data_IF_229381157975
#
_entry.id   IF_229381157975
#
_cell.length_a   1.000
_cell.length_b   1.000
_cell.length_c   1.000
_cell.angle_alpha   90.00
_cell.angle_beta   90.00
_cell.angle_gamma   90.00
#
_symmetry.space_group_name_H-M   'P 1'
#
loop_
_entity.id
_entity.type
_entity.pdbx_description
1 polymer ?
#
# COMPACT_ATOMS: atom_id res chain seq x y z
N UNK A 1 -5.88 -7.92 21.68
CA UNK A 1 -6.98 -8.73 22.02
C UNK A 1 -7.58 -8.46 20.21
N UNK A 2 -7.10 -9.64 19.75
CA UNK A 2 -8.00 -9.80 18.37
C UNK A 2 -9.49 -10.45 17.96
N UNK A 3 -9.85 -9.68 16.74
CA UNK A 3 -11.44 -10.23 16.52
C UNK A 3 -11.28 -11.29 16.20
N UNK A 4 -12.36 -12.06 16.87
CA UNK A 4 -12.34 -13.80 16.03
C UNK A 4 -14.47 -13.63 15.35
N UNK A 5 -14.80 -14.19 14.73
CA UNK A 5 -15.84 -14.28 14.08
C UNK A 5 -16.05 -15.59 13.42
N UNK A 6 -16.95 -16.70 13.50
CA UNK A 6 -17.63 -17.61 12.85
C UNK A 6 -17.12 -17.51 11.30
N UNK A 7 -16.56 -18.55 10.78
CA UNK A 7 -16.69 -18.76 8.98
C UNK A 7 -17.64 -18.96 8.42
N UNK A 8 -18.00 -18.23 7.52
CA UNK A 8 -19.20 -18.90 6.81
C UNK A 8 -19.25 -19.76 5.29
N UNK A 9 -18.06 -20.15 5.42
CA UNK A 9 -17.22 -21.03 4.16
C UNK A 9 -18.05 -22.07 4.20
N UNK A 10 -18.62 -22.65 5.33
CA UNK A 10 -19.53 -23.69 5.44
C UNK A 10 -20.94 -23.57 4.98
N UNK A 11 -21.60 -21.77 4.13
CA UNK A 11 -22.60 -22.17 4.32
C UNK A 11 -22.29 -21.42 2.58
N UNK A 12 -21.57 -21.12 1.95
CA UNK A 12 -21.03 -20.27 0.89
C UNK A 12 -19.84 -20.81 0.82
N UNK A 13 -19.65 -21.20 -0.11
CA UNK A 13 -17.98 -22.03 -0.77
C UNK A 13 -16.94 -20.76 -1.04
N UNK A 14 -17.95 -19.42 -1.69
CA UNK A 14 -17.19 -18.40 -2.36
C UNK A 14 -16.83 -17.38 -1.28
N UNK A 15 -16.89 -17.86 -0.02
CA UNK A 15 -16.77 -16.89 0.85
C UNK A 15 -14.84 -17.42 1.52
N UNK A 16 -14.56 -18.82 1.02
CA UNK A 16 -12.88 -18.98 1.19
C UNK A 16 -12.09 -17.45 0.81
N UNK A 17 -12.30 -17.29 0.12
CA UNK A 17 -11.04 -16.29 -0.31
C UNK A 17 -11.21 -14.88 0.34
N UNK A 18 -12.64 -14.84 0.30
CA UNK A 18 -12.76 -13.12 1.28
C UNK A 18 -12.46 -13.27 2.37
N UNK A 19 -12.92 -14.62 3.39
CA UNK A 19 -12.23 -14.50 4.63
C UNK A 19 -10.38 -14.64 4.77
N UNK A 20 -10.16 -15.15 3.87
CA UNK A 20 -8.82 -14.94 3.64
C UNK A 20 -8.15 -13.74 3.34
N UNK A 21 -8.37 -13.12 2.09
CA UNK A 21 -8.17 -11.70 2.20
C UNK A 21 -8.63 -11.16 4.02
N UNK A 22 -9.45 -11.09 3.78
CA UNK A 22 -9.91 -10.20 5.41
C UNK A 22 -8.79 -10.77 6.50
N UNK A 23 -8.47 -12.08 6.99
CA UNK A 23 -7.17 -11.87 7.45
C UNK A 23 -5.88 -11.52 7.05
N UNK A 24 -5.60 -11.40 5.79
CA UNK A 24 -4.22 -11.03 5.39
C UNK A 24 -4.01 -9.40 5.60
N UNK A 25 -5.61 -9.14 5.39
CA UNK A 25 -5.45 -7.22 5.16
C UNK A 25 -5.78 -6.49 6.56
N UNK A 26 -6.46 -6.95 7.59
CA UNK A 26 -7.15 -6.69 8.94
C UNK A 26 -6.90 -7.63 9.55
N UNK A 27 -6.25 -8.99 9.69
CA UNK A 27 -6.11 -10.04 10.88
C UNK A 27 -7.02 -10.27 11.77
N UNK A 28 -8.34 -10.43 11.00
CA UNK A 28 -9.56 -10.71 11.58
C UNK A 28 -9.59 -12.48 11.10
N UNK A 29 -9.36 -13.43 12.61
CA UNK A 29 -9.48 -14.64 12.61
C UNK A 29 -10.79 -15.49 12.59
N UNK A 30 -10.93 -16.14 11.30
CA UNK A 30 -12.22 -17.18 11.63
C UNK A 30 -12.23 -18.40 11.79
N UNK A 31 -13.35 -18.44 12.87
CA UNK A 31 -13.51 -20.07 13.31
C UNK A 31 -13.63 -20.86 12.31
N UNK A 32 -13.34 -21.88 12.21
CA UNK A 32 -13.90 -22.90 11.62
C UNK A 32 -13.65 -22.59 9.39
N UNK A 33 -12.97 -22.16 9.47
CA UNK A 33 -12.05 -22.00 7.97
C UNK A 33 -11.72 -23.20 7.67
N UNK A 34 -11.22 -23.36 6.63
CA UNK A 34 -10.61 -24.71 6.22
C UNK A 34 -9.20 -24.62 5.76
N UNK A 35 -8.77 -23.52 5.41
CA UNK A 35 -7.21 -23.05 5.15
C UNK A 35 -7.05 -21.92 5.40
N UNK A 36 -7.15 -21.33 6.58
CA UNK A 36 -6.58 -19.69 6.76
C UNK A 36 -5.29 -19.51 6.96
N UNK A 37 -5.07 -18.41 5.65
CA UNK A 37 -3.61 -18.44 5.70
C UNK A 37 -3.27 -17.13 4.60
N UNK A 38 -2.27 -16.47 4.57
CA UNK A 38 -2.02 -14.88 3.97
C UNK A 38 -2.54 -15.74 2.58
N UNK A 39 -2.65 -14.47 1.93
CA UNK A 39 -2.79 -15.02 0.09
C UNK A 39 -2.28 -13.87 -0.68
N UNK A 40 -2.13 -12.69 -0.30
CA UNK A 40 -2.07 -11.09 -1.19
C UNK A 40 -0.41 -11.07 -0.59
N UNK A 41 -0.17 -10.90 0.41
CA UNK A 41 1.39 -10.59 1.15
C UNK A 41 2.16 -11.06 1.26
N UNK A 42 3.25 -11.63 1.18
CA UNK A 42 4.40 -12.64 1.61
C UNK A 42 4.81 -13.08 2.92
N UNK A 43 5.04 -14.32 3.17
CA UNK A 43 5.08 -15.34 4.10
C UNK A 43 5.41 -14.70 5.24
N UNK A 44 6.69 -13.74 5.15
CA UNK A 44 7.07 -12.59 6.23
C UNK A 44 6.37 -11.37 6.72
N UNK A 45 4.89 -11.23 6.10
CA UNK A 45 4.72 -9.83 6.22
C UNK A 45 3.89 -10.00 7.76
N UNK A 46 4.26 -9.33 8.45
CA UNK A 46 3.65 -9.26 10.30
C UNK A 46 2.83 -7.89 10.13
N UNK A 47 2.53 -7.41 9.72
CA UNK A 47 1.83 -6.17 9.87
C UNK A 47 -0.07 -6.88 9.02
N UNK A 48 -1.05 -6.02 8.72
CA UNK A 48 -2.44 -5.88 8.06
C UNK A 48 -2.43 -4.34 7.52
N UNK A 49 -2.02 -3.96 6.24
CA UNK A 49 -1.85 -3.21 5.69
C UNK A 49 -3.20 -2.26 5.36
N UNK A 50 -4.45 -2.72 5.31
CA UNK A 50 -5.76 -2.24 5.88
C UNK A 50 -6.07 -1.47 6.72
N UNK A 51 -5.44 -1.48 7.75
CA UNK A 51 -5.73 -1.26 8.78
C UNK A 51 -5.43 0.51 8.79
N UNK A 52 -6.57 1.20 9.88
CA UNK A 52 -6.28 2.84 9.79
C UNK A 52 -5.50 3.13 10.95
N UNK A 53 -4.98 2.49 11.74
CA UNK A 53 -3.42 2.08 12.39
C UNK A 53 -2.09 1.96 12.11
N UNK A 54 -2.21 1.30 10.65
CA UNK A 54 -0.99 1.06 10.33
C UNK A 54 -0.01 2.13 9.61
N UNK A 55 1.23 1.74 10.00
CA UNK A 55 1.97 2.55 9.79
C UNK A 55 2.92 1.96 8.94
N UNK A 56 3.19 2.85 7.62
CA UNK A 56 4.10 2.17 6.22
C UNK A 56 5.68 1.94 7.14
N UNK A 57 6.58 1.52 6.90
CA UNK A 57 8.01 0.89 7.40
C UNK A 57 8.94 1.80 6.67
N UNK A 58 9.69 2.96 7.24
CA UNK A 58 10.57 3.95 7.40
C UNK A 58 11.32 3.27 6.10
N UNK A 59 11.37 2.34 5.27
CA UNK A 59 12.38 1.31 4.37
C UNK A 59 12.18 1.65 3.50
N UNK A 60 11.56 2.89 2.62
CA UNK A 60 11.70 3.55 1.38
C UNK A 60 13.86 3.57 1.78
N UNK A 61 13.95 2.96 1.13
CA UNK A 61 15.99 3.04 0.81
C UNK A 61 15.08 3.83 -0.14
N UNK A 62 15.71 5.05 -0.33
CA UNK A 62 16.02 5.60 -1.57
C UNK A 62 16.91 5.38 -2.35
N UNK A 63 16.84 4.43 -3.64
CA UNK A 63 17.33 3.86 -4.39
C UNK A 63 17.27 5.41 -5.56
N UNK A 64 18.53 5.98 -5.65
CA UNK A 64 18.79 7.29 -6.79
C UNK A 64 18.52 6.44 -7.76
N UNK A 65 16.90 6.61 -7.80
CA UNK A 65 16.65 6.32 -9.52
C UNK A 65 17.54 6.73 -10.25
N UNK A 66 18.33 6.35 -12.23
CA UNK A 66 19.21 7.08 -12.55
C UNK A 66 18.17 8.51 -13.05
N UNK A 67 17.05 8.53 -13.23
CA UNK A 67 16.08 9.28 -13.17
C UNK A 67 16.54 11.07 -12.79
N UNK A 68 17.24 10.66 -11.19
CA UNK A 68 17.53 12.13 -10.74
C UNK A 68 18.92 12.57 -11.34
N UNK A 69 19.65 11.86 -11.65
CA UNK A 69 21.00 12.19 -12.18
C UNK A 69 20.85 12.42 -13.39
N UNK A 70 19.53 12.06 -14.29
CA UNK A 70 19.41 12.65 -15.49
C UNK A 70 18.67 13.90 -15.38
N UNK A 71 17.88 13.95 -14.33
CA UNK A 71 17.27 15.43 -13.97
C UNK A 71 18.11 16.31 -13.95
N UNK A 72 18.99 16.11 -13.19
CA UNK A 72 19.94 17.02 -12.81
C UNK A 72 21.13 17.37 -13.89
N UNK A 73 21.59 16.56 -14.55
CA UNK A 73 22.13 16.69 -16.27
C UNK A 73 20.89 17.97 -17.17
N UNK A 74 19.86 17.22 -17.03
CA UNK A 74 18.86 18.14 -17.60
C UNK A 74 18.45 19.57 -17.45
N UNK A 75 18.43 19.83 -16.45
CA UNK A 75 18.31 21.12 -15.40
C UNK A 75 19.39 21.73 -15.86
N UNK A 76 20.71 21.48 -16.34
CA UNK A 76 21.92 21.98 -16.54
C UNK A 76 21.98 22.58 -18.33
N UNK A 77 21.10 21.28 -19.06
CA UNK A 77 20.91 21.45 -20.33
C UNK A 77 20.35 22.11 -21.21
N UNK A 78 18.86 22.69 -20.31
CA UNK A 78 17.42 23.32 -20.30
C UNK A 78 17.90 25.09 -20.06
N UNK A 79 17.88 25.91 -20.77
CA UNK A 79 16.86 27.05 -20.61
C UNK A 79 16.10 27.23 -19.48
N UNK A 80 16.31 28.21 -18.69
CA UNK A 80 15.23 28.59 -17.92
C UNK A 80 13.52 28.86 -18.75
N UNK A 81 12.75 28.22 -18.45
CA UNK A 81 11.43 28.01 -19.23
C UNK A 81 11.37 29.33 -19.20
N UNK A 82 11.17 30.24 -19.95
CA UNK A 82 10.23 31.73 -20.04
C UNK A 82 9.19 31.88 -19.39
N UNK A 83 8.74 32.59 -18.52
CA UNK A 83 7.86 32.83 -17.62
C UNK A 83 6.81 32.92 -18.72
N UNK A 84 5.57 31.92 -18.49
CA UNK A 84 4.57 31.86 -19.71
C UNK A 84 2.98 31.91 -18.69
N UNK A 85 2.65 33.44 -19.08
CA UNK A 85 1.41 33.23 -18.09
C UNK A 85 0.71 32.85 -16.61
N UNK A 86 2.14 33.36 -15.72
CA UNK A 86 1.48 33.51 -14.35
C UNK A 86 1.42 31.91 -13.43
N UNK A 87 1.05 30.94 -14.51
CA UNK A 87 0.01 29.61 -14.06
C UNK A 87 1.29 28.80 -13.03
N UNK A 88 2.81 29.63 -12.54
CA UNK A 88 3.58 28.58 -11.78
C UNK A 88 3.38 29.59 -10.77
N UNK A 89 2.26 30.54 -10.17
CA UNK A 89 2.28 31.43 -8.96
C UNK A 89 0.77 30.82 -8.28
N UNK A 90 0.48 29.48 -9.11
CA UNK A 90 -0.82 29.13 -8.19
C UNK A 90 -0.32 27.94 -6.92
N UNK A 91 0.27 28.60 -6.13
CA UNK A 91 0.14 27.78 -5.25
C UNK A 91 -0.73 27.34 -4.59
N UNK A 92 -1.15 25.44 -4.55
CA UNK A 92 -2.28 25.33 -3.58
C UNK A 92 -2.11 26.05 -2.85
N UNK A 93 -2.88 26.67 -2.19
CA UNK A 93 -3.59 27.00 -0.34
C UNK A 93 -3.31 26.07 -0.03
N UNK A 94 -3.35 25.94 1.61
CA UNK A 94 -3.28 24.84 2.28
C UNK A 94 -4.43 24.83 2.70
#
# INVERSE_FOLDING_TARGET
>A
EGVRLPSLTPIWRSAEFQEREIFDLYGIQFEGHPDLRRILMWDEFKDYPMRKDYREPDDYEYEPTPHDDVLERAKQHYAPRPQLDGAENITAQP
#
